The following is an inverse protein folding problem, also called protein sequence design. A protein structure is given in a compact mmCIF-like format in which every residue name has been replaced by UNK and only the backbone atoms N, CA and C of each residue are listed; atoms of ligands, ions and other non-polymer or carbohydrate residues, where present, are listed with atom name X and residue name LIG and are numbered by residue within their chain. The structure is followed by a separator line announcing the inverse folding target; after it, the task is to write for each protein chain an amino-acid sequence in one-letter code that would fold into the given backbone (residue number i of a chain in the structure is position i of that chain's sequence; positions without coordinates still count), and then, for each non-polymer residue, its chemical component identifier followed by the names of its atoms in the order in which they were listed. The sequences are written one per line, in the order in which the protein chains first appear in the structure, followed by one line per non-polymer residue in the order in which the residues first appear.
data_IF_544736450598
#
_entry.id   IF_544736450598
#
_cell.length_a   1.000
_cell.length_b   1.000
_cell.length_c   1.000
_cell.angle_alpha   90.00
_cell.angle_beta   90.00
_cell.angle_gamma   90.00
#
_symmetry.space_group_name_H-M   'P 1'
#
loop_
_entity.id
_entity.type
_entity.pdbx_description
1 polymer ?
#
# COMPACT_ATOMS: atom_id res chain seq x y z
N UNK A 1 -1.98 -5.37 2.42
CA UNK A 1 -0.79 -5.91 3.10
C UNK A 1 0.29 -5.89 2.78
N UNK A 2 1.31 -5.28 2.51
CA UNK A 2 2.35 -5.28 2.05
C UNK A 2 3.24 -5.95 2.84
N UNK A 3 4.54 -6.79 2.25
CA UNK A 3 5.45 -7.45 3.23
C UNK A 3 5.62 -6.75 4.38
N UNK A 4 5.89 -5.13 3.69
CA UNK A 4 6.36 -4.23 4.58
C UNK A 4 5.42 -4.03 6.25
N UNK A 5 3.88 -4.10 5.95
CA UNK A 5 3.00 -3.87 7.12
C UNK A 5 3.08 -5.27 7.92
N UNK A 6 4.20 -6.17 7.53
CA UNK A 6 4.22 -7.35 8.52
C UNK A 6 5.70 -7.29 9.15
N UNK A 7 6.00 -6.07 9.07
CA UNK A 7 7.39 -5.93 9.96
C UNK A 7 6.92 -5.29 11.02
N UNK A 8 8.12 -5.73 12.29
CA UNK A 8 7.55 -4.99 13.32
C UNK A 8 8.36 -3.53 13.25
N UNK A 9 9.13 -2.57 12.37
CA UNK A 9 8.98 -1.56 12.13
C UNK A 9 7.84 -1.03 11.71
N UNK A 10 6.96 -0.99 11.24
CA UNK A 10 5.46 -1.13 10.96
C UNK A 10 4.87 -1.07 11.97
N UNK A 11 4.50 -2.11 12.48
CA UNK A 11 3.46 -2.42 14.12
C UNK A 11 4.28 -1.27 15.15
N UNK A 12 5.39 -1.02 15.00
CA UNK A 12 5.86 -0.04 16.15
C UNK A 12 5.38 1.36 16.24
N UNK A 13 6.08 1.67 14.30
CA UNK A 13 5.08 3.21 14.35
C UNK A 13 3.36 3.33 14.17
N UNK A 14 2.70 2.23 13.74
CA UNK A 14 1.53 2.51 13.88
C UNK A 14 0.86 2.51 15.23
N UNK A 15 1.37 2.19 15.73
CA UNK A 15 1.14 2.14 17.37
C UNK A 15 1.01 3.40 17.72
N UNK A 16 2.11 4.31 17.43
CA UNK A 16 2.64 5.57 17.97
C UNK A 16 1.55 6.66 16.89
N UNK A 17 1.90 6.10 15.68
CA UNK A 17 1.05 7.01 14.69
C UNK A 17 -0.30 7.06 14.58
N UNK A 18 -1.13 5.77 15.00
CA UNK A 18 -2.82 5.72 15.45
C UNK A 18 -3.49 7.01 16.37
N UNK A 19 -2.88 7.22 17.84
CA UNK A 19 -3.51 7.92 18.27
C UNK A 19 -3.39 9.66 17.99
N UNK A 20 -2.37 9.57 17.55
CA UNK A 20 -2.06 11.18 16.79
C UNK A 20 -3.13 11.66 15.85
N UNK A 21 -3.23 10.36 14.58
CA UNK A 21 -4.04 10.75 13.97
C UNK A 21 -5.57 10.55 14.26
N UNK A 22 -6.18 9.46 15.12
CA UNK A 22 -7.17 9.59 15.56
C UNK A 22 -7.12 11.14 16.50
N UNK A 23 -6.65 11.55 17.05
CA UNK A 23 -6.81 13.26 17.59
C UNK A 23 -7.14 14.42 16.71
N UNK A 24 -6.77 14.10 15.52
CA UNK A 24 -6.59 14.76 13.77
C UNK A 24 -7.77 14.73 13.21
N UNK A 25 -8.74 13.75 13.68
CA UNK A 25 -9.91 13.39 12.96
C UNK A 25 -11.21 14.18 13.61
N UNK A 26 -12.10 14.39 12.17
CA UNK A 26 -11.97 14.09 10.10
C UNK A 26 -10.94 14.43 9.68
N UNK A 27 -10.29 13.62 9.00
CA UNK A 27 -9.32 13.32 7.48
C UNK A 27 -9.90 13.08 6.62
N UNK A 28 -9.29 13.44 5.50
CA UNK A 28 -9.20 12.97 4.20
C UNK A 28 -9.38 11.27 4.27
N UNK A 29 -9.52 10.45 3.81
CA UNK A 29 -9.10 9.28 3.31
C UNK A 29 -7.93 8.97 2.81
N UNK A 30 -7.01 8.24 2.50
CA UNK A 30 -5.84 8.46 2.31
C UNK A 30 -6.00 7.66 0.71
N UNK A 31 -6.95 6.44 0.97
CA UNK A 31 -7.40 5.81 -0.56
C UNK A 31 -8.66 5.65 -0.67
N UNK A 32 -9.06 6.98 -0.67
CA UNK A 32 -10.14 7.98 -1.44
C UNK A 32 -10.16 7.32 -3.14
N UNK A 33 -11.61 6.85 -3.51
CA UNK A 33 -11.91 6.60 -5.10
C UNK A 33 -11.64 4.81 -4.99
N UNK A 34 -10.66 4.27 -4.20
CA UNK A 34 -10.28 3.03 -3.80
C UNK A 34 -11.53 2.09 -3.74
N UNK A 35 -12.45 2.36 -3.11
CA UNK A 35 -13.72 2.01 -2.84
C UNK A 35 -15.25 2.91 -3.35
N UNK A 36 -16.09 2.32 -3.99
CA UNK A 36 -16.97 3.44 -4.68
C UNK A 36 -18.23 3.93 -3.47
N UNK A 37 -17.59 3.13 -2.78
CA UNK A 37 -18.81 4.13 -1.56
C UNK A 37 -17.84 4.85 -0.25
N UNK A 38 -16.78 5.22 -0.85
CA UNK A 38 -15.78 5.98 0.18
C UNK A 38 -16.38 7.08 0.15
N UNK A 39 -16.71 7.90 1.28
CA UNK A 39 -17.58 9.18 1.39
C UNK A 39 -16.00 10.69 1.45
N UNK A 40 -15.16 10.22 0.89
CA UNK A 40 -14.14 11.47 1.33
C UNK A 40 -13.50 11.25 2.74
N UNK A 41 -13.94 12.17 3.33
CA UNK A 41 -13.19 12.02 4.63
C UNK A 41 -13.81 10.38 5.60
N UNK A 42 -12.63 10.32 6.95
CA UNK A 42 -13.04 9.33 8.07
C UNK A 42 -12.94 10.02 8.95
N UNK A 43 -14.05 9.50 9.74
CA UNK A 43 -14.72 10.27 11.14
C UNK A 43 -14.04 9.56 12.58
N UNK A 44 -13.85 9.41 13.30
CA UNK A 44 -13.38 9.32 14.53
C UNK A 44 -14.27 7.56 14.70
N UNK A 45 -15.22 7.64 14.98
CA UNK A 45 -16.51 6.87 15.26
C UNK A 45 -16.80 5.68 14.27
N UNK A 46 -15.78 5.76 12.80
CA UNK A 46 -15.61 4.75 11.81
C UNK A 46 -14.41 4.02 12.17
N UNK A 47 -14.76 2.58 11.23
CA UNK A 47 -13.63 1.56 11.61
C UNK A 47 -12.60 2.30 10.27
N UNK A 48 -11.24 2.32 10.70
CA UNK A 48 -10.22 3.01 9.88
C UNK A 48 -8.68 2.32 9.94
N UNK A 49 -7.85 2.41 9.63
CA UNK A 49 -6.39 2.04 9.57
C UNK A 49 -5.45 2.97 9.00
N UNK A 50 -4.19 2.88 9.83
CA UNK A 50 -3.28 3.73 9.23
C UNK A 50 -2.96 2.55 7.92
N UNK A 51 -3.36 3.96 6.57
CA UNK A 51 -2.42 3.72 5.32
C UNK A 51 -1.91 4.53 4.96
N UNK A 52 -0.61 4.54 3.96
CA UNK A 52 0.44 5.26 3.08
C UNK A 52 -0.40 6.18 2.08
N UNK A 53 0.20 7.60 2.23
CA UNK A 53 -0.45 8.51 1.43
C UNK A 53 0.38 8.52 -0.01
N UNK A 54 1.64 7.62 -0.02
CA UNK A 54 2.42 7.05 -0.88
C UNK A 54 2.71 5.80 -1.15
N UNK A 55 2.63 4.91 -1.55
CA UNK A 55 2.78 3.77 -1.76
C UNK A 55 4.25 3.40 -1.25
N UNK A 56 4.94 2.31 -0.38
CA UNK A 56 6.45 2.22 -0.21
C UNK A 56 6.90 1.41 -1.17
N UNK A 57 6.27 0.75 -1.95
CA UNK A 57 6.60 0.22 -3.67
C UNK A 57 6.80 0.86 -4.18
N UNK A 58 6.19 2.47 -4.71
CA UNK A 58 6.74 3.39 -5.63
C UNK A 58 7.99 4.03 -4.55
N UNK A 59 7.67 4.30 -3.13
CA UNK A 59 9.44 5.03 -3.06
C UNK A 59 9.80 4.28 -2.06
N UNK A 60 10.54 3.27 -2.25
CA UNK A 60 10.79 2.62 -0.69
C UNK A 60 11.84 3.41 0.37
N UNK A 61 12.38 4.33 -0.35
CA UNK A 61 13.03 5.13 0.47
C UNK A 61 12.64 5.77 1.64
N UNK A 62 11.45 6.21 1.16
CA UNK A 62 10.49 7.33 1.61
C UNK A 62 10.56 6.93 3.09
N UNK A 63 10.80 7.89 4.20
CA UNK A 63 11.20 7.90 5.73
C UNK A 63 9.73 7.54 5.98
N UNK A 64 9.80 6.55 6.91
CA UNK A 64 8.39 6.33 7.80
C UNK A 64 8.11 7.37 8.78
N UNK A 65 7.30 8.39 8.20
CA UNK A 65 7.11 9.75 8.91
C UNK A 65 5.50 9.76 9.01
N UNK A 66 4.97 10.27 10.07
CA UNK A 66 3.61 11.05 9.67
C UNK A 66 2.82 11.60 9.39
N UNK A 67 3.89 12.41 7.77
CA UNK A 67 3.25 12.75 7.12
C UNK A 67 3.57 12.04 5.42
N UNK A 68 3.88 10.34 5.98
CA UNK A 68 3.80 9.66 4.47
C UNK A 68 2.62 8.80 4.85
N UNK A 69 1.56 8.91 5.83
CA UNK A 69 0.51 7.87 6.11
C UNK A 69 -0.52 9.20 6.74
N UNK A 70 -1.91 8.64 6.47
CA UNK A 70 -2.73 8.91 7.24
C UNK A 70 -3.61 7.79 7.42
N UNK A 71 -5.31 8.87 7.63
CA UNK A 71 -6.54 7.70 7.65
C UNK A 71 -7.18 6.80 6.75
N UNK A 72 -7.51 5.59 6.50
CA UNK A 72 -7.99 5.10 5.45
C UNK A 72 -9.01 3.73 5.56
N UNK A 73 -10.34 4.36 5.40
CA UNK A 73 -11.32 3.35 5.86
C UNK A 73 -11.13 2.01 5.27
N UNK A 74 -11.46 1.25 6.30
CA UNK A 74 -10.65 -0.19 6.29
C UNK A 74 -11.42 -0.87 5.04
N UNK A 75 -12.33 -0.78 4.33
CA UNK A 75 -12.94 -1.00 3.05
C UNK A 75 -12.07 -0.96 1.67
N UNK A 76 -11.73 0.58 1.69
CA UNK A 76 -10.38 1.15 0.73
C UNK A 76 -9.36 0.64 1.35
N UNK A 77 -8.96 0.54 2.21
CA UNK A 77 -7.33 0.13 2.57
C UNK A 77 -7.57 -1.55 2.21
N UNK A 78 -7.97 -2.03 2.41
CA UNK A 78 -8.03 -3.45 1.43
C UNK A 78 -7.94 -3.27 0.25
N UNK A 79 -8.89 -2.99 -0.52
CA UNK A 79 -9.74 -2.78 -1.82
C UNK A 79 -8.42 -2.63 -2.60
N UNK A 80 -7.40 -1.12 -2.26
CA UNK A 80 -6.92 -0.54 -2.55
C UNK A 80 -5.34 -2.02 -2.73
N UNK A 81 -5.60 -2.07 -1.25
CA UNK A 81 -4.11 -3.27 -1.37
C UNK A 81 -4.42 -4.50 -2.11
N UNK A 82 -5.86 -5.21 -2.73
CA UNK A 82 -5.95 -6.01 -3.32
C UNK A 82 -5.71 -5.74 -4.85
N UNK A 83 -5.63 -4.38 -5.24
CA UNK A 83 -5.33 -4.03 -6.74
C UNK A 83 -3.79 -3.63 -7.07
N UNK A 84 -3.61 -3.52 -5.93
CA UNK A 84 -1.66 -3.18 -5.79
C UNK A 84 -0.95 -4.95 -5.97
N UNK A 85 -1.68 -5.82 -5.49
CA UNK A 85 -2.04 -6.88 -5.02
C UNK A 85 -1.34 -8.03 -6.51
N UNK A 86 -2.46 -7.49 -6.69
CA UNK A 86 -3.09 -7.93 -8.56
C UNK A 86 -1.96 -7.44 -9.63
N UNK A 87 -1.61 -6.14 -9.55
CA UNK A 87 -0.93 -5.38 -9.98
C UNK A 87 0.82 -5.70 -10.18
N UNK A 88 0.71 -6.16 -8.97
CA UNK A 88 2.37 -6.72 -8.90
C UNK A 88 2.51 -8.32 -8.91
N UNK A 89 1.55 -8.87 -8.97
CA UNK A 89 1.62 -10.25 -9.36
C UNK A 89 1.29 -10.70 -11.11
N UNK A 90 0.92 -9.54 -11.86
CA UNK A 90 0.64 -9.32 -13.37
C UNK A 90 2.20 -8.71 -13.54
N UNK A 91 2.79 -8.05 -13.44
CA UNK A 91 4.41 -7.98 -13.49
C UNK A 91 5.42 -8.18 -13.40
N UNK A 92 5.12 -9.54 -12.30
CA UNK A 92 5.94 -10.98 -11.85
C UNK A 92 5.65 -11.98 -13.52
N UNK A 93 4.49 -12.14 -13.66
CA UNK A 93 3.56 -12.87 -14.86
C UNK A 93 4.38 -12.13 -16.01
N UNK A 94 4.78 -11.14 -16.19
CA UNK A 94 4.93 -10.64 -17.99
C UNK A 94 6.18 -10.38 -17.81
N UNK A 95 7.10 -10.09 -16.43
CA UNK A 95 8.17 -10.03 -16.76
C UNK A 95 9.53 -11.80 -16.45
N UNK A 96 8.33 -12.72 -16.48
CA UNK A 96 8.98 -13.97 -15.96
C UNK A 96 8.13 -14.56 -17.69
N UNK A 97 7.55 -13.86 -18.08
CA UNK A 97 7.30 -14.35 -20.21
C UNK A 97 8.50 -13.79 -20.60
N UNK A 98 9.20 -12.65 -20.27
CA UNK A 98 10.14 -12.13 -21.48
C UNK A 98 11.76 -12.66 -21.22
N UNK A 99 11.80 -13.39 -20.08
CA UNK A 99 13.18 -14.11 -19.54
C UNK A 99 13.18 -15.60 -20.65
N UNK A 100 11.78 -16.23 -21.08
CA UNK A 100 11.92 -17.31 -21.75
C UNK A 100 12.26 -17.39 -23.57
N UNK A 101 12.54 -15.66 -23.55
CA UNK A 101 12.64 -15.89 -25.12
C UNK A 101 14.02 -15.09 -25.27
N UNK A 102 15.02 -15.49 -24.97
CA UNK A 102 16.74 -15.50 -25.37
C UNK A 102 16.85 -16.68 -26.07
N UNK A 103 17.52 -16.80 -27.36
CA UNK A 103 18.13 -17.93 -27.93
C UNK A 103 19.12 -18.39 -27.24
N UNK A 104 18.75 -19.60 -26.59
CA UNK A 104 20.09 -20.66 -26.50
C UNK A 104 21.92 -20.51 -27.32
N UNK A 105 22.21 -19.60 -27.48
CA UNK A 105 23.46 -19.60 -28.10
C UNK A 105 23.65 -20.94 -28.40
N UNK A 106 23.92 -21.13 -29.87
CA UNK A 106 24.36 -22.93 -30.56
C UNK A 106 25.77 -22.68 -30.50
N UNK A 107 26.45 -22.97 -29.46
CA UNK A 107 27.75 -23.78 -29.63
C UNK A 107 28.09 -24.43 -30.89
N UNK A 108 28.89 -24.03 -31.98
CA UNK A 108 29.40 -25.18 -33.57
C UNK A 108 30.47 -24.42 -34.13
N UNK A 109 31.44 -25.78 -33.47
CA UNK A 109 32.47 -25.70 -34.16
C UNK A 109 32.92 -25.53 -35.80
#
# INVERSE_FOLDING_TARGET
MSEFHRTSKWGTFTRKARPIIKAQLPLPCVNAGAHPTCTGAVYPDQVWHVGHIRSHHLDPLAPLTLQSVGPSHAKCNTRAGSVEGGKKAQRIRRGGADDKRLPRGGSGW
#
